data_IF_833666435108
#
_entry.id   IF_833666435108
#
_cell.length_a   1.000
_cell.length_b   1.000
_cell.length_c   1.000
_cell.angle_alpha   90.00
_cell.angle_beta   90.00
_cell.angle_gamma   90.00
#
_symmetry.space_group_name_H-M   'P 1'
#
loop_
_entity.id
_entity.type
_entity.pdbx_description
1 polymer ?
#
# COMPACT_ATOMS: atom_id res chain seq x y z
N UNK A 1 23.30 4.46 22.96
CA UNK A 1 24.71 3.93 22.63
C UNK A 1 24.61 4.53 21.31
N UNK A 2 25.41 5.08 20.45
CA UNK A 2 25.15 4.67 18.97
C UNK A 2 26.19 3.87 18.31
N UNK A 3 25.73 2.82 17.93
CA UNK A 3 26.34 1.91 16.99
C UNK A 3 27.04 2.78 15.59
N UNK A 4 28.12 2.57 15.77
CA UNK A 4 28.66 2.85 14.64
C UNK A 4 28.80 2.26 13.80
N UNK A 5 28.14 2.43 12.27
CA UNK A 5 28.03 1.97 11.37
C UNK A 5 29.40 1.51 10.62
N UNK A 6 29.84 0.15 10.68
CA UNK A 6 30.98 -0.36 10.24
C UNK A 6 30.84 -1.06 8.88
N UNK A 7 29.97 -1.18 8.50
CA UNK A 7 29.12 -2.24 7.43
C UNK A 7 29.97 -1.93 5.83
N UNK A 8 30.50 -0.55 6.07
CA UNK A 8 31.62 -0.08 4.88
C UNK A 8 32.78 -0.82 4.76
N UNK A 9 33.32 -1.54 6.12
CA UNK A 9 34.40 -2.28 5.70
C UNK A 9 34.44 -3.85 5.40
N UNK A 10 32.86 -4.74 5.90
CA UNK A 10 32.89 -5.65 5.39
C UNK A 10 32.52 -5.82 3.97
N UNK A 11 31.65 -4.67 3.23
CA UNK A 11 31.77 -4.29 2.09
C UNK A 11 33.21 -4.15 1.18
N UNK A 12 34.12 -3.08 2.13
CA UNK A 12 35.65 -3.38 1.37
C UNK A 12 36.30 -4.61 0.97
N UNK A 13 36.41 -5.72 2.63
CA UNK A 13 36.53 -7.07 2.65
C UNK A 13 35.74 -7.44 1.38
N UNK A 14 35.02 -8.02 1.40
CA UNK A 14 33.78 -8.70 0.36
C UNK A 14 34.45 -8.33 -0.84
N UNK A 15 34.34 -6.83 -1.42
CA UNK A 15 35.09 -6.22 -2.88
C UNK A 15 36.05 -6.69 -3.22
N UNK A 16 37.71 -7.27 -1.89
CA UNK A 16 38.99 -7.68 -2.56
C UNK A 16 38.82 -8.63 -2.28
N UNK A 17 37.50 -9.70 -1.87
CA UNK A 17 37.36 -11.28 -1.95
C UNK A 17 37.20 -11.79 -3.40
N UNK A 18 37.53 -12.97 -3.59
CA UNK A 18 37.21 -13.73 -5.14
C UNK A 18 35.90 -13.69 -5.48
N UNK A 19 35.23 -13.74 -4.48
CA UNK A 19 33.63 -13.99 -4.16
C UNK A 19 32.88 -12.67 -5.05
N UNK A 20 33.43 -12.20 -4.75
CA UNK A 20 32.93 -10.64 -5.20
C UNK A 20 32.43 -11.01 -6.81
N UNK A 21 33.29 -11.21 -7.32
CA UNK A 21 32.43 -12.13 -8.84
C UNK A 21 31.46 -12.79 -9.01
N UNK A 22 30.88 -13.17 -8.12
CA UNK A 22 29.62 -14.06 -7.89
C UNK A 22 28.38 -13.27 -7.91
N UNK A 23 27.07 -13.76 -8.48
CA UNK A 23 25.99 -13.42 -8.04
C UNK A 23 25.51 -13.97 -6.83
N UNK A 24 25.11 -13.25 -6.01
CA UNK A 24 24.49 -13.60 -4.68
C UNK A 24 22.76 -12.97 -4.65
N UNK A 25 21.92 -13.57 -4.18
CA UNK A 25 20.70 -13.42 -3.73
C UNK A 25 20.26 -11.96 -3.37
N UNK A 26 19.70 -11.63 -3.56
CA UNK A 26 19.28 -9.88 -2.69
C UNK A 26 18.13 -9.96 -1.27
N UNK A 27 18.59 -10.32 -0.25
CA UNK A 27 18.03 -9.87 1.08
C UNK A 27 17.04 -8.66 0.97
N UNK A 28 16.96 -7.66 0.57
CA UNK A 28 16.77 -6.69 0.72
C UNK A 28 16.56 -5.50 -0.53
N UNK A 29 15.52 -4.60 -0.84
CA UNK A 29 15.09 -4.50 -1.85
C UNK A 29 14.61 -3.01 -1.69
N UNK A 30 14.72 -2.14 -2.54
CA UNK A 30 14.20 -0.71 -2.16
C UNK A 30 12.72 -0.39 -2.42
N UNK A 31 11.81 -0.08 -1.73
CA UNK A 31 10.55 0.04 -2.16
C UNK A 31 10.80 1.75 -2.85
N UNK A 32 9.78 2.11 -3.34
CA UNK A 32 9.44 3.80 -3.83
C UNK A 32 7.77 4.09 -4.18
N UNK A 33 7.60 4.28 -3.37
CA UNK A 33 5.83 5.26 -3.71
C UNK A 33 5.48 6.23 -3.98
N UNK A 34 5.45 6.31 -5.60
CA UNK A 34 5.14 7.54 -6.17
C UNK A 34 3.26 8.03 -6.10
N UNK A 35 3.30 9.24 -5.88
CA UNK A 35 1.86 9.86 -5.82
C UNK A 35 1.46 10.98 -6.62
N UNK A 36 1.22 10.80 -8.03
CA UNK A 36 0.72 11.64 -8.91
C UNK A 36 -0.66 12.55 -8.45
N UNK A 37 -1.13 13.49 -8.73
CA UNK A 37 -2.04 14.14 -8.76
C UNK A 37 -2.75 14.36 -9.62
N UNK A 38 -4.00 14.90 -9.74
CA UNK A 38 -5.07 15.07 -10.85
C UNK A 38 -4.40 15.06 -12.03
N UNK A 39 -3.25 16.20 -11.79
CA UNK A 39 -2.72 17.19 -13.46
C UNK A 39 -1.27 16.11 -13.63
N UNK A 40 -0.78 14.80 -13.27
CA UNK A 40 0.34 14.03 -13.22
C UNK A 40 1.30 15.16 -13.02
N UNK A 41 1.42 15.29 -11.56
CA UNK A 41 2.42 16.17 -10.77
C UNK A 41 2.70 15.15 -10.33
N UNK A 42 3.94 14.58 -9.62
CA UNK A 42 4.51 13.81 -8.51
C UNK A 42 4.13 14.94 -6.82
N UNK A 43 3.39 14.67 -6.01
CA UNK A 43 3.00 15.30 -4.55
C UNK A 43 3.98 15.00 -3.95
N UNK A 44 4.33 13.38 -3.64
CA UNK A 44 5.07 13.11 -2.29
C UNK A 44 5.60 11.06 -3.40
N UNK A 45 6.97 11.21 -2.55
CA UNK A 45 7.55 10.33 -2.74
C UNK A 45 7.47 9.44 -1.15
N UNK A 46 7.60 8.41 -1.42
CA UNK A 46 7.77 7.55 -0.20
C UNK A 46 8.78 6.78 -0.82
N UNK A 47 9.81 6.02 0.51
CA UNK A 47 11.17 5.28 0.14
C UNK A 47 11.07 4.32 1.00
N UNK A 48 11.27 3.25 1.48
CA UNK A 48 11.04 1.88 2.30
C UNK A 48 11.89 0.73 2.03
N UNK A 49 12.03 0.21 2.78
CA UNK A 49 13.21 -0.86 2.32
C UNK A 49 12.48 -1.83 2.63
N UNK A 50 12.50 -3.01 1.80
CA UNK A 50 11.66 -4.38 1.90
C UNK A 50 13.08 -5.53 2.44
N UNK A 51 12.40 -6.07 3.63
CA UNK A 51 13.15 -7.57 3.49
C UNK A 51 12.52 -8.75 2.79
N UNK A 52 13.47 -9.25 1.70
CA UNK A 52 13.11 -10.53 1.22
C UNK A 52 13.14 -11.71 1.96
N UNK A 53 12.53 -12.44 1.88
CA UNK A 53 13.03 -13.50 2.77
C UNK A 53 13.94 -14.54 1.90
N UNK A 54 14.60 -14.81 2.53
CA UNK A 54 16.16 -15.59 1.88
C UNK A 54 15.99 -17.02 1.09
N UNK A 55 14.56 -17.24 1.41
CA UNK A 55 14.46 -18.83 1.21
C UNK A 55 13.80 -19.29 -0.03
N UNK A 56 13.21 -18.03 -0.57
CA UNK A 56 12.12 -17.35 -1.88
C UNK A 56 12.82 -16.91 -2.58
N UNK A 57 13.49 -15.91 -2.48
CA UNK A 57 13.70 -14.92 -3.29
C UNK A 57 12.50 -14.71 -4.49
N UNK A 58 11.75 -14.62 -3.63
CA UNK A 58 10.05 -14.55 -4.59
C UNK A 58 9.01 -13.52 -3.95
N UNK A 59 9.25 -12.64 -4.49
CA UNK A 59 7.70 -12.03 -3.62
C UNK A 59 6.50 -12.48 -4.28
N UNK A 60 5.85 -13.08 -3.21
CA UNK A 60 4.39 -13.88 -3.21
C UNK A 60 3.49 -12.37 -3.96
N UNK A 61 2.54 -13.16 -4.77
CA UNK A 61 1.56 -12.00 -5.17
C UNK A 61 0.79 -11.65 -3.86
N UNK A 62 0.56 -12.20 -3.27
CA UNK A 62 0.02 -11.85 -2.18
C UNK A 62 0.47 -10.73 -1.10
N UNK A 63 1.88 -10.92 -1.11
CA UNK A 63 2.78 -9.89 0.15
C UNK A 63 2.66 -8.60 -0.98
N UNK A 64 2.97 -8.68 -2.51
CA UNK A 64 2.66 -7.56 -3.56
C UNK A 64 1.31 -6.24 -3.27
N UNK A 65 0.18 -7.84 -3.28
CA UNK A 65 -1.04 -6.67 -2.61
C UNK A 65 -1.53 -6.23 -1.76
N UNK A 66 -0.53 -7.13 -0.38
CA UNK A 66 -0.70 -6.09 0.62
C UNK A 66 -0.15 -5.18 0.62
N UNK A 67 1.25 -4.86 0.04
CA UNK A 67 2.01 -3.55 0.00
C UNK A 67 1.46 -2.59 -0.76
N UNK A 68 0.62 -3.05 -2.14
CA UNK A 68 -0.24 -1.68 -2.24
C UNK A 68 -1.23 -1.57 -1.95
N UNK A 69 -2.32 -2.50 -1.45
CA UNK A 69 -3.24 -1.70 -0.20
C UNK A 69 -2.34 -0.83 0.90
N UNK A 70 -2.05 -1.39 1.73
CA UNK A 70 -1.34 -0.68 2.68
C UNK A 70 -0.93 0.64 2.30
N UNK A 71 -0.36 0.90 0.89
CA UNK A 71 -0.13 2.49 0.44
C UNK A 71 -1.03 2.77 -0.53
N UNK A 72 -2.40 2.36 -0.64
CA UNK A 72 -3.20 2.95 -1.09
C UNK A 72 -4.14 4.14 0.00
N UNK A 73 -4.17 5.20 -0.84
CA UNK A 73 -4.78 6.64 -0.16
C UNK A 73 -6.19 6.74 0.15
N UNK A 74 -6.90 7.49 0.88
CA UNK A 74 -8.09 7.40 0.33
C UNK A 74 -8.44 8.44 1.02
N UNK A 75 -8.22 10.09 0.83
CA UNK A 75 -8.77 11.22 1.12
C UNK A 75 -9.82 11.42 1.05
N UNK A 76 -11.01 12.57 1.67
CA UNK A 76 -12.44 12.99 1.93
C UNK A 76 -12.93 13.13 0.21
N UNK A 77 -11.87 13.63 -0.13
CA UNK A 77 -12.06 14.42 -1.79
C UNK A 77 -11.20 13.30 -3.01
N UNK A 78 -10.59 12.89 -2.65
CA UNK A 78 -9.94 12.12 -3.82
C UNK A 78 -9.33 10.57 -3.32
N UNK A 79 -8.76 9.91 -4.09
CA UNK A 79 -8.33 8.09 -4.10
C UNK A 79 -7.20 8.06 -5.24
N UNK A 80 -6.48 7.37 -4.33
CA UNK A 80 -5.40 7.11 -5.42
C UNK A 80 -4.91 5.93 -5.21
N UNK A 81 -5.05 5.33 -6.88
CA UNK A 81 -5.37 3.83 -7.17
C UNK A 81 -3.81 4.02 -8.14
N UNK A 82 -2.74 2.48 -7.76
CA UNK A 82 -2.26 2.35 -8.22
C UNK A 82 -2.26 2.07 -9.75
N UNK A 83 -1.51 2.88 -10.59
CA UNK A 83 -1.56 2.84 -12.36
C UNK A 83 -0.60 2.18 -12.86
N UNK A 84 0.69 2.07 -12.39
CA UNK A 84 2.08 1.33 -12.65
C UNK A 84 2.82 0.71 -12.03
N UNK A 85 3.32 -0.28 -12.25
CA UNK A 85 4.68 -0.88 -11.18
C UNK A 85 6.11 -1.05 -11.80
N UNK A 86 6.70 -1.10 -11.40
CA UNK A 86 8.06 -0.96 -12.12
C UNK A 86 9.19 -1.79 -11.34
N UNK A 87 10.11 -2.47 -11.72
CA UNK A 87 11.50 -3.01 -11.11
C UNK A 87 12.50 -2.30 -11.65
N UNK A 88 13.55 -1.70 -10.98
CA UNK A 88 14.68 -1.29 -11.42
C UNK A 88 15.68 -2.60 -10.82
N UNK A 89 16.44 -3.83 -12.16
CA UNK A 89 17.42 -4.65 -11.47
C UNK A 89 18.23 -4.65 -12.66
N UNK A 90 19.61 -4.47 -12.02
CA UNK A 90 20.70 -4.65 -12.54
C UNK A 90 21.10 -5.92 -12.91
N UNK A 91 20.86 -6.52 -13.92
CA UNK A 91 21.77 -7.94 -14.39
C UNK A 91 22.40 -8.00 -15.27
N UNK A 92 23.81 -7.72 -14.71
CA UNK A 92 25.08 -7.35 -15.18
C UNK A 92 26.00 -8.26 -14.64
N UNK A 93 27.08 -9.22 -15.57
CA UNK A 93 27.97 -10.38 -14.91
C UNK A 93 28.83 -9.25 -15.11
N UNK A 94 30.14 -9.55 -14.14
CA UNK A 94 31.37 -8.82 -13.92
C UNK A 94 32.49 -8.27 -14.98
N UNK A 95 32.46 -9.28 -15.84
CA UNK A 95 33.09 -9.98 -16.99
C UNK A 95 32.35 -8.57 -17.92
N UNK A 96 31.06 -7.61 -18.08
CA UNK A 96 30.52 -6.73 -18.62
C UNK A 96 30.44 -5.41 -17.79
N UNK A 97 31.08 -5.20 -16.92
CA UNK A 97 31.08 -4.02 -16.49
C UNK A 97 31.47 -3.17 -17.22
N UNK A 98 32.89 -3.12 -17.34
CA UNK A 98 33.58 -2.59 -18.25
C UNK A 98 32.70 -1.80 -19.53
N UNK A 99 32.17 -3.17 -20.33
CA UNK A 99 31.51 -2.34 -21.47
C UNK A 99 30.09 -2.12 -21.46
N UNK A 100 29.55 -2.74 -20.31
CA UNK A 100 28.37 -1.03 -19.71
C UNK A 100 28.70 0.06 -19.57
N UNK A 101 30.18 0.51 -18.44
CA UNK A 101 30.42 1.47 -18.82
C UNK A 101 31.27 2.58 -19.32
N UNK A 102 31.42 2.15 -20.80
CA UNK A 102 31.49 2.39 -21.84
C UNK A 102 30.53 2.78 -22.90
N UNK A 103 29.26 2.03 -22.29
CA UNK A 103 27.86 1.96 -23.19
C UNK A 103 27.87 1.44 -24.53
N UNK A 104 28.49 0.62 -24.24
CA UNK A 104 29.06 -0.51 -25.89
C UNK A 104 28.24 -1.63 -24.88
N UNK A 105 26.54 -1.46 -24.35
CA UNK A 105 26.05 -2.54 -24.34
C UNK A 105 24.77 -1.61 -23.97
N UNK A 106 23.84 -2.02 -24.84
CA UNK A 106 22.20 -1.28 -24.85
C UNK A 106 21.25 -2.74 -23.74
N UNK A 107 21.32 -1.79 -22.36
CA UNK A 107 20.67 -2.26 -21.63
C UNK A 107 19.53 -1.81 -20.55
N UNK A 108 18.26 -2.57 -20.73
CA UNK A 108 17.32 -1.40 -19.91
C UNK A 108 16.93 -2.48 -18.81
N UNK A 109 17.46 -1.68 -17.75
CA UNK A 109 17.17 -2.55 -16.39
C UNK A 109 15.89 -2.27 -15.45
N UNK A 110 14.99 -1.23 -16.16
CA UNK A 110 13.92 -0.43 -15.71
C UNK A 110 12.81 -1.25 -16.58
N UNK A 111 11.73 -2.14 -15.72
CA UNK A 111 10.92 -3.09 -16.37
C UNK A 111 10.00 -2.84 -15.99
N UNK A 112 8.59 -3.03 -16.59
CA UNK A 112 7.44 -3.05 -16.00
C UNK A 112 7.03 -3.97 -15.61
N UNK A 113 6.08 -4.58 -14.14
CA UNK A 113 5.92 -5.85 -13.61
C UNK A 113 4.29 -5.87 -13.56
N UNK A 114 4.00 -7.37 -14.08
CA UNK A 114 2.41 -7.61 -13.81
C UNK A 114 1.76 -7.83 -12.35
N UNK A 115 0.84 -7.39 -12.22
CA UNK A 115 0.34 -7.52 -10.62
C UNK A 115 -0.19 -8.83 -10.52
N UNK A 116 -0.43 -9.87 -12.20
CA UNK A 116 -1.15 -10.96 -11.91
C UNK A 116 -0.15 -11.72 -11.69
N UNK A 117 1.38 -11.53 -10.79
CA UNK A 117 2.09 -12.82 -11.16
C UNK A 117 2.87 -12.76 -10.00
N UNK A 118 3.49 -13.39 -9.24
CA UNK A 118 4.84 -13.33 -7.88
C UNK A 118 5.72 -12.95 -9.03
N UNK A 119 6.21 -11.53 -8.59
CA UNK A 119 7.82 -11.18 -8.66
C UNK A 119 8.87 -12.11 -8.32
N UNK A 120 9.49 -12.84 -9.10
CA UNK A 120 11.00 -13.37 -8.99
C UNK A 120 11.99 -12.41 -9.21
N UNK A 121 12.73 -12.18 -8.41
CA UNK A 121 13.49 -11.31 -7.66
C UNK A 121 15.11 -12.17 -8.19
N UNK A 122 15.93 -11.70 -9.09
CA UNK A 122 16.94 -12.54 -9.49
C UNK A 122 18.29 -12.32 -9.04
N UNK A 123 19.58 -13.21 -8.78
CA UNK A 123 20.49 -12.48 -7.68
C UNK A 123 21.38 -11.68 -8.74
N UNK A 124 22.07 -10.97 -7.97
CA UNK A 124 22.91 -9.65 -8.35
C UNK A 124 24.23 -9.33 -8.30
N UNK A 125 24.72 -8.83 -8.89
CA UNK A 125 26.47 -8.31 -7.95
C UNK A 125 26.17 -7.52 -6.42
N UNK A 126 27.07 -7.92 -5.24
CA UNK A 126 26.43 -7.29 -4.78
C UNK A 126 26.22 -5.72 -4.36
N UNK A 127 27.55 -5.20 -4.87
CA UNK A 127 27.11 -3.81 -5.74
C UNK A 127 26.07 -3.00 -6.11
N UNK A 128 25.21 -4.37 -6.94
CA UNK A 128 23.81 -3.57 -6.86
C UNK A 128 22.88 -3.79 -6.36
N UNK A 129 22.99 -4.75 -5.32
CA UNK A 129 21.90 -4.88 -4.39
C UNK A 129 21.20 -3.34 -3.84
N UNK A 130 22.10 -2.38 -3.66
CA UNK A 130 21.39 -1.27 -2.70
C UNK A 130 20.70 -0.02 -3.78
N UNK A 131 21.02 -0.32 -5.31
CA UNK A 131 19.90 0.44 -5.96
C UNK A 131 18.64 -0.47 -6.49
N UNK A 132 19.15 -1.81 -5.93
CA UNK A 132 17.85 -2.50 -6.74
C UNK A 132 16.49 -2.21 -5.99
N UNK A 133 15.04 -1.86 -6.98
CA UNK A 133 14.23 -0.90 -6.52
C UNK A 133 12.91 -1.31 -7.01
N UNK A 134 11.85 -1.35 -5.99
CA UNK A 134 10.25 -1.73 -6.27
C UNK A 134 9.86 -0.39 -6.57
N UNK A 135 9.01 0.19 -8.21
CA UNK A 135 8.42 1.42 -7.83
C UNK A 135 6.89 1.61 -7.99
N UNK A 136 6.75 1.25 -7.42
CA UNK A 136 5.06 1.85 -7.17
C UNK A 136 4.56 3.55 -7.30
N UNK A 137 3.75 3.13 -8.61
CA UNK A 137 3.37 4.72 -9.35
C UNK A 137 1.41 4.66 -9.17
N UNK A 138 1.37 5.56 -8.18
CA UNK A 138 0.24 6.08 -7.76
C UNK A 138 -0.71 6.91 -7.68
N UNK A 139 -2.19 6.85 -9.02
CA UNK A 139 -2.38 8.34 -9.75
C UNK A 139 -3.72 8.62 -8.78
N UNK A 140 -3.83 9.38 -8.32
CA UNK A 140 -5.01 10.61 -7.88
C UNK A 140 -6.13 10.53 -8.87
N UNK A 141 -7.47 10.01 -8.01
CA UNK A 141 -8.59 10.48 -9.01
C UNK A 141 -9.69 11.21 -8.17
N UNK A 142 -10.12 12.03 -8.54
CA UNK A 142 -11.53 12.60 -8.27
C UNK A 142 -12.35 11.73 -7.26
N UNK A 143 -12.38 11.63 -5.65
CA UNK A 143 -13.78 10.62 -5.12
C UNK A 143 -14.50 11.55 -4.40
N UNK A 144 -15.90 11.49 -4.92
CA UNK A 144 -16.59 11.87 -4.08
C UNK A 144 -17.31 10.99 -2.89
N UNK A 145 -17.55 11.05 -1.85
CA UNK A 145 -18.09 10.34 -1.10
C UNK A 145 -19.55 10.76 -1.60
N UNK A 146 -20.51 10.09 -1.95
CA UNK A 146 -21.82 9.80 -2.30
C UNK A 146 -22.47 9.70 -0.91
N UNK A 147 -22.22 9.88 0.20
CA UNK A 147 -23.27 10.14 1.21
C UNK A 147 -24.43 10.44 1.04
N UNK A 148 -25.44 9.59 0.50
CA UNK A 148 -26.56 9.89 0.39
C UNK A 148 -27.20 9.81 1.62
N UNK A 149 -27.20 10.89 2.75
CA UNK A 149 -27.60 11.07 3.73
C UNK A 149 -29.01 10.66 3.45
N UNK A 150 -29.47 9.85 4.08
CA UNK A 150 -30.93 9.56 3.14
C UNK A 150 -31.82 10.50 4.31
N UNK A 151 -32.85 10.98 3.70
CA UNK A 151 -33.54 11.93 4.71
C UNK A 151 -33.85 11.18 6.21
N UNK A 152 -33.44 11.93 7.32
CA UNK A 152 -34.53 11.35 8.35
C UNK A 152 -36.20 12.26 8.00
N UNK A 153 -36.96 11.94 7.59
CA UNK A 153 -37.66 11.68 7.60
C UNK A 153 -39.01 11.39 8.67
N UNK A 154 -39.28 12.28 9.76
CA UNK A 154 -39.62 12.01 10.96
C UNK A 154 -40.90 11.86 10.14
N UNK A 155 -41.63 10.67 9.79
CA UNK A 155 -43.40 10.65 9.85
C UNK A 155 -43.58 11.20 11.25
N UNK A 156 -44.39 12.17 11.38
CA UNK A 156 -45.13 12.30 12.06
C UNK A 156 -46.80 11.49 11.92
N UNK A 157 -46.48 10.47 12.68
CA UNK A 157 -48.17 10.25 12.64
C UNK A 157 -48.79 10.69 13.64
N UNK A 158 -49.87 11.78 12.94
CA UNK A 158 -51.19 12.12 13.65
C UNK A 158 -51.95 11.12 13.24
N UNK A 159 -51.71 10.14 14.43
CA UNK A 159 -53.21 9.12 14.46
C UNK A 159 -54.24 10.08 15.52
N UNK A 160 -54.72 10.55 14.64
CA UNK A 160 -56.52 11.04 15.22
C UNK A 160 -56.96 10.14 15.62
N UNK A 161 -56.84 9.98 17.11
CA UNK A 161 -58.03 9.40 17.56
C UNK A 161 -59.81 9.59 16.99
N UNK A 162 -60.35 8.13 16.37
CA UNK A 162 -62.14 8.04 16.31
C UNK A 162 -61.72 6.55 16.30
N UNK A 163 -63.07 6.45 18.11
CA UNK A 163 -63.35 5.14 18.30
C UNK A 163 -64.48 4.77 17.29
N UNK A 164 -64.54 3.26 17.02
CA UNK A 164 -65.92 2.54 16.76
C UNK A 164 -65.57 1.04 17.10
N UNK A 165 -66.56 0.68 18.56
CA UNK A 165 -66.88 -0.23 18.20
C UNK A 165 -67.95 -1.52 17.80
N UNK A 166 -67.69 -2.77 17.27
CA UNK A 166 -68.69 -4.03 17.29
C UNK A 166 -68.03 -4.75 16.59
N UNK A 167 -68.62 -6.32 17.00
CA UNK A 167 -68.51 -7.59 16.74
C UNK A 167 -67.59 -8.01 15.96
N UNK A 168 -67.29 -9.61 15.66
CA UNK A 168 -68.02 -10.50 16.63
C UNK A 168 -67.53 -12.08 15.66
N UNK A 169 -67.34 -12.70 16.48
CA UNK A 169 -67.13 -14.05 16.13
C UNK A 169 -65.86 -14.83 15.31
N UNK A 170 -65.17 -16.32 15.20
CA UNK A 170 -65.52 -17.30 16.35
C UNK A 170 -64.31 -18.49 15.90
N UNK A 171 -63.72 -19.20 16.48
CA UNK A 171 -63.60 -20.68 16.35
C UNK A 171 -62.10 -20.53 15.29
N UNK A 172 -60.81 -21.90 15.29
CA UNK A 172 -61.00 -23.06 15.28
C UNK A 172 -59.60 -23.71 16.00
N UNK A 173 -59.30 -25.00 16.42
CA UNK A 173 -59.08 -25.65 17.22
C UNK A 173 -58.39 -26.13 16.52
N UNK A 174 -57.15 -26.47 17.26
CA UNK A 174 -56.13 -27.45 17.29
C UNK A 174 -54.64 -27.68 17.52
N UNK A 175 -54.36 -28.11 18.44
CA UNK A 175 -53.77 -29.08 19.08
C UNK A 175 -51.82 -28.45 19.26
N UNK A 176 -51.49 -29.08 20.21
CA UNK A 176 -50.44 -30.21 20.35
C UNK A 176 -49.22 -29.65 20.86
N UNK A 177 -48.71 -29.75 22.65
CA UNK A 177 -47.78 -30.12 23.21
C UNK A 177 -46.46 -29.82 23.31
N UNK A 178 -45.83 -28.73 24.15
CA UNK A 178 -44.45 -29.75 24.96
C UNK A 178 -43.99 -28.72 25.18
N UNK A 179 -43.42 -29.14 26.37
CA UNK A 179 -42.39 -28.97 27.43
C UNK A 179 -40.96 -28.15 27.06
N UNK A 180 -40.30 -26.84 27.45
CA UNK A 180 -39.40 -27.50 29.15
C UNK A 180 -39.03 -26.38 29.48
N UNK A 181 -38.73 -26.60 30.82
CA UNK A 181 -38.06 -25.86 32.27
C UNK A 181 -36.68 -25.07 31.21
N UNK A 182 -36.06 -24.00 31.97
CA UNK A 182 -35.04 -23.35 32.45
C UNK A 182 -35.07 -21.22 32.88
N UNK A 183 -35.31 -21.63 34.13
CA UNK A 183 -33.78 -20.76 34.88
C UNK A 183 -33.21 -20.28 34.73
N UNK A 184 -32.51 -19.53 34.35
CA UNK A 184 -32.20 -18.40 35.54
C UNK A 184 -30.79 -17.74 35.53
N UNK A 185 -31.38 -16.19 35.94
CA UNK A 185 -29.92 -15.57 36.13
C UNK A 185 -29.04 -14.95 35.04
N UNK A 186 -28.33 -14.13 34.71
CA UNK A 186 -27.05 -13.52 35.24
C UNK A 186 -27.23 -12.17 34.96
N UNK A 187 -26.57 -11.49 36.26
CA UNK A 187 -26.20 -10.15 36.41
C UNK A 187 -26.46 -8.54 35.84
N UNK A 188 -26.77 -7.58 36.50
CA UNK A 188 -25.67 -6.69 37.10
C UNK A 188 -24.69 -6.31 36.39
N UNK A 189 -24.60 -4.74 35.62
CA UNK A 189 -24.74 -3.58 36.64
C UNK A 189 -23.57 -3.13 37.81
N UNK A 190 -22.59 -2.32 36.64
CA UNK A 190 -22.13 -1.52 37.19
C UNK A 190 -21.02 -0.99 36.14
N UNK A 191 -21.01 0.41 37.09
CA UNK A 191 -20.05 1.69 36.04
C UNK A 191 -18.54 1.49 36.86
N UNK A 192 -17.66 2.04 35.82
CA UNK A 192 -16.93 3.85 36.36
C UNK A 192 -15.87 3.87 35.01
N UNK A 193 -15.93 5.60 34.55
CA UNK A 193 -15.34 6.37 34.83
C UNK A 193 -14.00 5.89 34.80
N UNK A 194 -13.37 7.32 34.30
CA UNK A 194 -11.70 6.97 34.77
C UNK A 194 -11.24 7.76 33.24
N UNK A 195 -10.96 9.40 33.86
CA UNK A 195 -10.31 10.14 32.51
C UNK A 195 -8.79 10.20 32.60
N UNK A 196 -7.68 10.47 31.74
CA UNK A 196 -6.99 11.28 31.93
C UNK A 196 -6.27 11.61 30.32
N UNK A 197 -6.66 12.90 29.58
CA UNK A 197 -5.92 13.84 29.16
C UNK A 197 -4.46 14.03 29.35
N UNK A 198 -3.42 13.83 28.34
CA UNK A 198 -2.11 14.35 28.40
C UNK A 198 -1.89 15.01 26.74
N UNK A 199 -1.70 15.96 26.46
CA UNK A 199 -1.47 16.98 25.32
C UNK A 199 -0.10 17.56 25.56
N UNK A 200 1.30 16.75 25.01
CA UNK A 200 2.01 17.72 24.86
C UNK A 200 2.33 18.36 23.05
N UNK A 201 2.22 19.62 23.38
CA UNK A 201 2.25 20.51 21.87
C UNK A 201 3.65 20.37 21.91
N UNK A 202 4.48 20.08 20.76
CA UNK A 202 5.74 20.81 20.78
C UNK A 202 6.03 21.16 19.09
N UNK A 203 6.48 22.10 18.23
CA UNK A 203 6.36 23.13 17.53
C UNK A 203 7.85 23.14 16.66
N UNK A 204 7.78 22.16 15.48
CA UNK A 204 9.09 22.37 14.60
C UNK A 204 8.36 22.99 13.02
N UNK A 205 8.90 24.34 12.81
CA UNK A 205 8.51 24.70 11.69
C UNK A 205 9.79 24.85 11.04
N UNK A 206 9.84 24.00 9.43
CA UNK A 206 11.10 23.87 8.42
C UNK A 206 9.75 24.16 7.05
N UNK A 207 10.04 24.95 6.66
CA UNK A 207 9.73 25.04 5.40
C UNK A 207 10.86 24.80 4.68
N UNK A 208 11.15 24.08 3.94
CA UNK A 208 11.87 23.37 2.93
C UNK A 208 11.18 24.41 1.45
N UNK A 209 11.61 24.64 0.71
CA UNK A 209 11.53 24.84 -0.55
C UNK A 209 11.75 23.62 -1.70
N UNK A 210 10.40 23.13 -1.76
CA UNK A 210 10.16 21.73 -3.10
C UNK A 210 10.64 22.53 -4.41
N UNK A 211 11.65 22.27 -5.03
CA UNK A 211 11.77 22.21 -6.20
C UNK A 211 10.72 21.47 -7.10
N UNK A 212 10.08 21.79 -7.55
CA UNK A 212 8.77 21.17 -8.79
C UNK A 212 9.49 20.52 -10.07
N UNK A 213 9.75 19.54 -10.14
CA UNK A 213 10.19 18.71 -11.34
C UNK A 213 8.44 17.96 -11.88
N UNK A 214 8.48 18.72 -13.38
CA UNK A 214 7.06 18.40 -14.52
C UNK A 214 7.47 16.75 -15.28
N UNK A 215 7.01 15.96 -15.02
CA UNK A 215 7.27 14.82 -15.79
C UNK A 215 6.14 14.85 -16.62
N UNK A 216 6.44 15.07 -17.80
CA UNK A 216 5.35 14.93 -19.54
C UNK A 216 5.21 13.25 -19.46
N UNK A 217 4.90 12.59 -19.26
CA UNK A 217 4.25 11.22 -19.91
C UNK A 217 3.92 11.76 -21.80
N UNK A 218 4.35 11.03 -22.59
CA UNK A 218 3.86 11.07 -24.04
C UNK A 218 2.30 10.61 -24.17
N UNK A 219 1.44 11.24 -24.64
CA UNK A 219 -0.14 11.27 -25.00
C UNK A 219 0.21 9.77 -26.17
N UNK A 220 -0.12 8.80 -26.31
CA UNK A 220 -0.25 7.73 -26.28
C UNK A 220 -1.22 7.96 -28.02
N UNK A 221 -0.27 8.45 -28.68
CA UNK A 221 -0.57 8.25 -30.53
C UNK A 221 0.92 7.67 -31.06
N UNK A 222 1.69 6.86 -31.31
CA UNK A 222 2.47 6.54 -32.31
C UNK A 222 3.62 7.45 -32.76
N UNK A 223 4.49 7.31 -31.72
CA UNK A 223 6.22 7.17 -31.85
C UNK A 223 6.99 6.82 -30.93
N UNK A 224 7.82 5.52 -31.70
CA UNK A 224 9.11 5.31 -30.58
C UNK A 224 9.85 5.96 -29.79
N UNK A 225 10.48 7.05 -29.12
CA UNK A 225 11.36 7.51 -28.76
C UNK A 225 12.13 6.82 -27.34
N UNK A 226 13.58 6.37 -27.56
CA UNK A 226 14.35 5.60 -26.87
C UNK A 226 14.70 6.73 -25.61
N UNK A 227 14.57 6.30 -24.28
CA UNK A 227 14.93 7.64 -23.19
C UNK A 227 16.04 7.12 -23.11
N UNK A 228 17.63 8.29 -23.44
CA UNK A 228 18.53 8.09 -22.82
C UNK A 228 18.53 8.68 -21.24
N UNK A 229 19.02 8.18 -20.28
CA UNK A 229 19.27 9.10 -18.84
C UNK A 229 20.61 8.90 -19.15
#
# INVERSE_FOLDING_TARGET
MADFDLSWIDDEERLLSDNSLIKEPIRQIKTVYLYLNQYDYIETIKKEDYVIDPSSSILVTDDLLYLIETHTKITLTSKYKLCDLFFYHVDILYQDIQSYSNNEMETSFFKPVSLTNSLSIPPSLFVFHPVTTLYFVYQEYPYSINRSIKPIIKASNNESNNNDKSGSNNNDAGNDESNNNNAGNDESGSNNAGNDNDADNDAGKGRGKSKRVRIQLPNNKTKKTILRI
#
